data_IF_836511002681
#
_entry.id   IF_836511002681
#
_cell.length_a   1.000
_cell.length_b   1.000
_cell.length_c   1.000
_cell.angle_alpha   90.00
_cell.angle_beta   90.00
_cell.angle_gamma   90.00
#
_symmetry.space_group_name_H-M   'P 1'
#
loop_
_entity.id
_entity.type
_entity.pdbx_description
1 polymer ?
#
# COMPACT_ATOMS: atom_id res chain seq x y z
N UNK A 1 18.41 -23.00 -14.63
CA UNK A 1 17.17 -24.46 -14.82
C UNK A 1 16.45 -24.62 -13.95
N UNK A 2 14.74 -24.49 -14.84
CA UNK A 2 13.90 -24.72 -14.22
C UNK A 2 13.57 -26.28 -13.16
N UNK A 3 12.90 -26.19 -11.89
CA UNK A 3 12.94 -26.98 -11.23
C UNK A 3 11.85 -28.15 -11.31
N UNK A 4 11.55 -28.94 -11.50
CA UNK A 4 10.75 -29.87 -12.02
C UNK A 4 9.34 -30.07 -10.38
N UNK A 5 8.30 -29.45 -11.26
CA UNK A 5 7.30 -29.73 -10.08
C UNK A 5 6.87 -31.31 -10.38
N UNK A 6 6.55 -32.38 -9.42
CA UNK A 6 6.49 -33.66 -9.30
C UNK A 6 4.85 -33.87 -8.32
N UNK A 7 3.95 -33.64 -8.96
CA UNK A 7 2.63 -34.06 -8.48
C UNK A 7 1.57 -34.52 -9.32
N UNK A 8 0.55 -35.01 -9.10
CA UNK A 8 -0.48 -36.16 -10.44
C UNK A 8 -1.29 -35.25 -11.35
N UNK A 9 -0.70 -33.58 -11.39
CA UNK A 9 -1.11 -32.93 -12.42
C UNK A 9 -0.64 -32.45 -12.98
N UNK A 10 0.65 -32.99 -13.67
CA UNK A 10 2.14 -32.29 -14.38
C UNK A 10 1.41 -31.57 -15.71
N UNK A 11 0.99 -32.45 -16.16
CA UNK A 11 0.43 -31.75 -17.78
C UNK A 11 -0.62 -30.57 -17.71
N UNK A 12 -1.70 -30.65 -16.58
CA UNK A 12 -2.97 -29.72 -16.54
C UNK A 12 -1.97 -28.51 -16.02
N UNK A 13 -0.91 -28.45 -15.66
CA UNK A 13 0.07 -27.38 -14.96
C UNK A 13 1.17 -27.05 -15.98
N UNK A 14 1.45 -27.71 -16.86
CA UNK A 14 2.17 -27.40 -17.96
C UNK A 14 1.47 -27.07 -19.07
N UNK A 15 0.56 -27.36 -19.50
CA UNK A 15 -0.77 -26.84 -20.61
C UNK A 15 -1.10 -25.11 -20.43
N UNK A 16 -1.24 -25.06 -18.86
CA UNK A 16 -1.70 -23.97 -18.31
C UNK A 16 -0.66 -22.88 -17.91
N UNK A 17 0.58 -23.23 -17.82
CA UNK A 17 1.74 -22.67 -18.06
C UNK A 17 2.05 -22.10 -19.50
N UNK A 18 2.07 -22.84 -20.23
CA UNK A 18 2.09 -22.40 -21.95
C UNK A 18 0.96 -21.41 -22.31
N UNK A 19 -0.54 -21.57 -21.81
CA UNK A 19 -1.35 -21.27 -22.46
C UNK A 19 -1.31 -19.50 -21.32
N UNK A 20 -0.97 -19.14 -20.17
CA UNK A 20 -0.62 -18.49 -19.39
C UNK A 20 0.23 -17.15 -20.04
N UNK A 21 1.34 -18.03 -20.65
CA UNK A 21 2.32 -16.90 -21.34
C UNK A 21 1.92 -16.42 -22.73
N UNK A 22 1.19 -17.44 -23.85
CA UNK A 22 0.26 -16.70 -24.82
C UNK A 22 -0.55 -15.55 -24.54
N UNK A 23 -1.23 -16.01 -23.35
CA UNK A 23 -2.29 -14.67 -22.38
C UNK A 23 -1.90 -13.65 -22.89
N UNK A 24 -0.37 -13.45 -21.99
CA UNK A 24 0.43 -12.31 -21.55
C UNK A 24 0.52 -11.36 -23.04
N UNK A 25 0.97 -12.59 -23.79
CA UNK A 25 1.18 -11.83 -25.56
C UNK A 25 0.19 -11.04 -25.71
N UNK A 26 -1.26 -11.74 -25.40
CA UNK A 26 -1.92 -11.55 -25.86
C UNK A 26 -3.34 -10.15 -25.26
N UNK A 27 -2.54 -9.89 -23.90
CA UNK A 27 -2.60 -8.76 -23.15
C UNK A 27 -2.04 -7.61 -23.86
N UNK A 28 -0.54 -7.71 -24.01
CA UNK A 28 0.13 -6.61 -24.43
C UNK A 28 -0.30 -6.26 -25.43
N UNK A 29 -0.77 -6.81 -26.38
CA UNK A 29 -1.30 -6.35 -27.72
C UNK A 29 -2.86 -5.62 -27.50
N UNK A 30 -3.16 -5.79 -26.11
CA UNK A 30 -4.68 -5.13 -26.10
C UNK A 30 -6.00 -5.76 -26.78
N UNK A 31 -5.51 -7.47 -27.11
CA UNK A 31 -6.94 -7.89 -27.15
C UNK A 31 -7.86 -7.88 -25.53
N UNK A 32 -8.69 -7.89 -26.57
CA UNK A 32 -10.46 -8.32 -25.49
C UNK A 32 -10.69 -9.59 -24.91
N UNK A 33 -10.51 -9.67 -23.81
CA UNK A 33 -11.21 -10.93 -23.28
C UNK A 33 -11.69 -11.74 -23.88
N UNK A 34 -12.61 -11.48 -24.67
CA UNK A 34 -13.81 -12.50 -25.48
C UNK A 34 -12.60 -12.91 -26.59
N UNK A 35 -12.28 -12.06 -26.94
CA UNK A 35 -11.15 -12.91 -27.68
C UNK A 35 -9.55 -13.20 -28.01
N UNK A 36 -8.85 -12.80 -26.48
CA UNK A 36 -8.31 -13.95 -26.28
C UNK A 36 -8.85 -15.32 -25.82
N UNK A 37 -10.11 -15.33 -25.24
CA UNK A 37 -10.51 -16.57 -24.95
C UNK A 37 -10.95 -17.45 -26.08
N UNK A 38 -11.00 -16.55 -27.41
CA UNK A 38 -11.37 -18.03 -28.56
C UNK A 38 -9.99 -18.35 -29.05
N UNK A 39 -8.94 -17.08 -28.89
CA UNK A 39 -7.72 -17.92 -29.20
C UNK A 39 -7.16 -19.08 -28.26
N UNK A 40 -7.44 -18.88 -27.37
CA UNK A 40 -6.55 -19.60 -26.51
C UNK A 40 -6.89 -20.74 -26.06
N UNK A 41 -8.86 -20.95 -27.08
CA UNK A 41 -9.63 -22.26 -26.46
C UNK A 41 -9.64 -22.26 -24.67
N UNK A 42 -9.69 -21.38 -24.31
CA UNK A 42 -10.61 -20.79 -22.78
C UNK A 42 -11.65 -20.31 -22.67
N UNK A 43 -12.24 -20.33 -21.60
CA UNK A 43 -13.82 -19.84 -21.21
C UNK A 43 -13.02 -18.20 -20.50
N UNK A 44 -13.84 -17.21 -21.11
CA UNK A 44 -13.35 -16.23 -20.58
C UNK A 44 -13.35 -15.96 -19.27
N UNK A 45 -13.85 -16.89 -18.10
CA UNK A 45 -13.69 -16.53 -16.56
C UNK A 45 -12.35 -17.53 -16.32
N UNK A 46 -11.33 -18.45 -17.11
CA UNK A 46 -10.07 -18.23 -17.02
C UNK A 46 -9.56 -17.04 -17.65
N UNK A 47 -9.56 -16.45 -18.45
CA UNK A 47 -8.99 -14.84 -18.89
C UNK A 47 -8.86 -13.99 -17.74
N UNK A 48 -10.06 -14.36 -16.96
CA UNK A 48 -10.17 -13.08 -16.26
C UNK A 48 -9.85 -13.58 -14.65
N UNK A 49 -9.18 -14.69 -14.23
CA UNK A 49 -8.80 -15.37 -13.64
C UNK A 49 -7.21 -15.06 -14.01
N UNK A 50 -6.73 -14.82 -15.03
CA UNK A 50 -5.28 -14.86 -15.49
C UNK A 50 -5.25 -13.18 -14.99
N UNK A 51 -6.30 -12.50 -16.17
CA UNK A 51 -5.55 -10.96 -16.04
C UNK A 51 -6.13 -10.33 -14.34
N UNK A 52 -6.59 -11.07 -13.54
CA UNK A 52 -6.58 -10.64 -11.91
C UNK A 52 -5.08 -10.89 -11.48
N UNK A 53 -5.19 -12.41 -12.08
CA UNK A 53 -2.98 -12.60 -11.89
C UNK A 53 -2.24 -11.62 -12.03
N UNK A 54 -2.34 -10.94 -13.40
CA UNK A 54 -1.87 -9.77 -13.67
C UNK A 54 -1.80 -8.63 -12.99
N UNK A 55 -2.86 -8.27 -12.63
CA UNK A 55 -3.77 -6.89 -11.91
C UNK A 55 -2.34 -7.54 -10.27
N UNK A 56 -2.33 -9.20 -9.86
CA UNK A 56 -1.29 -8.96 -8.77
C UNK A 56 0.36 -9.27 -9.28
N UNK A 57 0.30 -9.24 -10.24
CA UNK A 57 1.72 -9.31 -10.86
C UNK A 57 2.61 -7.92 -10.65
N UNK A 58 1.72 -6.96 -11.50
CA UNK A 58 1.84 -5.68 -10.71
C UNK A 58 2.80 -4.81 -9.69
N UNK A 59 2.51 -6.17 -8.75
CA UNK A 59 3.04 -6.10 -7.19
C UNK A 59 4.43 -6.35 -6.93
N UNK A 60 4.57 -7.11 -7.97
CA UNK A 60 5.91 -7.94 -7.96
C UNK A 60 7.52 -6.95 -8.68
N UNK A 61 7.59 -5.16 -8.97
CA UNK A 61 7.95 -4.32 -9.41
C UNK A 61 9.27 -4.61 -8.25
N UNK A 62 10.71 -5.52 -8.97
CA UNK A 62 11.56 -5.66 -7.86
C UNK A 62 12.45 -3.90 -7.55
N UNK A 63 10.95 -3.08 -7.47
CA UNK A 63 12.15 -1.10 -7.57
C UNK A 63 11.44 -0.28 -6.62
N UNK A 64 10.86 -1.30 -5.07
CA UNK A 64 10.66 -0.24 -3.83
C UNK A 64 10.81 -1.08 -2.86
N UNK A 65 12.15 -0.28 -2.55
CA UNK A 65 12.72 -1.42 -1.27
C UNK A 65 11.84 -0.40 0.29
N UNK A 66 10.64 -0.66 0.65
CA UNK A 66 9.87 0.04 1.40
C UNK A 66 10.33 -0.74 2.69
N UNK A 67 11.06 -2.33 2.86
CA UNK A 67 11.37 -2.18 3.61
C UNK A 67 12.51 -1.80 4.52
N UNK A 68 13.75 -0.94 3.94
CA UNK A 68 14.83 -0.33 3.26
C UNK A 68 14.67 0.80 3.91
N UNK A 69 13.81 1.68 3.86
CA UNK A 69 12.34 2.59 4.20
C UNK A 69 12.27 2.50 5.66
N UNK A 70 11.46 1.31 5.87
CA UNK A 70 11.21 1.56 7.59
C UNK A 70 12.63 1.11 8.41
N UNK A 71 13.53 0.40 7.33
CA UNK A 71 14.89 0.28 8.36
C UNK A 71 15.35 1.64 8.82
N UNK A 72 15.53 2.38 7.91
CA UNK A 72 16.13 3.86 7.83
C UNK A 72 15.44 4.70 9.12
N UNK A 73 13.89 4.59 9.03
CA UNK A 73 13.41 5.44 9.88
C UNK A 73 13.22 4.82 11.55
N UNK A 74 13.48 3.29 11.47
CA UNK A 74 13.58 3.03 12.59
C UNK A 74 15.02 2.99 13.66
N UNK A 75 16.06 3.11 13.08
CA UNK A 75 17.38 3.06 13.22
C UNK A 75 18.52 4.22 13.05
N UNK A 76 17.79 5.82 13.16
CA UNK A 76 18.43 7.37 12.36
C UNK A 76 20.11 7.36 12.30
N UNK A 77 20.48 6.20 13.70
CA UNK A 77 21.92 6.55 14.06
C UNK A 77 22.68 5.37 13.10
N UNK A 78 22.11 4.42 11.96
CA UNK A 78 22.89 3.65 11.48
C UNK A 78 23.24 4.65 10.21
N UNK A 79 22.52 5.63 9.89
CA UNK A 79 22.18 5.95 8.68
C UNK A 79 22.40 8.04 8.48
N UNK A 80 22.80 8.15 7.02
CA UNK A 80 23.12 9.80 7.33
C UNK A 80 22.16 10.34 7.23
N UNK A 81 21.74 11.28 7.48
CA UNK A 81 20.27 12.16 7.83
C UNK A 81 19.48 12.41 6.30
N UNK A 82 20.05 12.45 5.02
CA UNK A 82 19.53 12.82 4.13
C UNK A 82 18.75 11.27 3.69
N UNK A 83 19.58 10.57 4.01
CA UNK A 83 19.21 8.79 3.68
C UNK A 83 17.42 8.98 4.91
N UNK A 84 17.71 9.57 5.91
CA UNK A 84 16.72 9.61 6.96
C UNK A 84 15.50 10.46 6.03
N UNK A 85 15.90 11.36 5.81
CA UNK A 85 15.04 12.63 5.11
C UNK A 85 14.23 11.27 3.80
N UNK A 86 14.94 11.03 2.79
CA UNK A 86 14.47 10.36 1.56
C UNK A 86 13.72 8.91 2.24
N UNK A 87 13.69 8.26 3.63
CA UNK A 87 13.38 7.29 3.92
C UNK A 87 12.43 8.05 4.30
N UNK A 88 11.83 9.06 5.17
CA UNK A 88 10.58 9.71 5.37
C UNK A 88 9.61 10.03 3.98
N UNK A 89 10.08 10.54 3.01
CA UNK A 89 9.57 10.70 1.59
C UNK A 89 9.29 9.57 1.09
N UNK A 90 10.03 8.59 1.08
CA UNK A 90 9.59 7.12 0.38
C UNK A 90 8.79 6.53 1.06
N UNK A 91 8.54 6.60 2.31
CA UNK A 91 7.43 6.07 3.33
C UNK A 91 6.33 6.89 2.94
N UNK A 92 5.54 8.36 2.67
CA UNK A 92 4.96 8.56 2.94
C UNK A 92 4.64 8.79 1.18
N UNK A 93 5.02 8.62 0.20
CA UNK A 93 4.77 8.31 -0.93
C UNK A 93 4.08 6.60 -1.36
N UNK A 94 4.43 5.88 -0.30
CA UNK A 94 4.72 4.48 -0.45
C UNK A 94 3.16 4.08 0.24
N UNK A 95 3.04 4.99 1.16
CA UNK A 95 1.57 4.30 2.29
C UNK A 95 0.41 4.86 1.35
N UNK A 96 0.40 6.32 0.90
CA UNK A 96 -0.10 6.52 -0.14
C UNK A 96 -0.71 5.93 -1.55
N UNK A 97 0.55 4.96 -2.21
CA UNK A 97 -0.12 3.58 -2.96
C UNK A 97 0.37 2.87 -3.37
N UNK A 98 0.73 1.97 -2.55
CA UNK A 98 1.50 0.77 -1.95
C UNK A 98 1.47 -0.26 -3.25
N UNK A 99 0.86 -0.28 -3.88
CA UNK A 99 0.72 -0.91 -5.32
C UNK A 99 1.06 -0.22 -6.19
N UNK A 100 1.74 1.12 -6.57
CA UNK A 100 2.07 1.88 -7.27
C UNK A 100 3.64 1.87 -7.31
N UNK A 101 4.60 1.04 -7.07
CA UNK A 101 5.91 0.92 -7.06
C UNK A 101 6.51 1.38 -7.67
N UNK A 102 6.11 1.24 -9.24
CA UNK A 102 6.58 1.86 -10.95
C UNK A 102 6.62 3.56 -10.39
N UNK A 103 5.63 3.80 -10.08
CA UNK A 103 5.66 5.34 -10.05
C UNK A 103 6.10 6.08 -8.83
N UNK A 104 6.71 5.43 -7.70
CA UNK A 104 7.28 5.78 -6.61
C UNK A 104 8.34 6.83 -6.50
N UNK A 105 9.59 6.54 -7.69
CA UNK A 105 10.55 7.49 -7.48
C UNK A 105 10.49 8.73 -7.97
N UNK A 106 9.55 8.81 -9.05
CA UNK A 106 8.93 10.49 -9.22
C UNK A 106 7.89 11.70 -8.50
N UNK A 107 7.41 10.28 -7.57
CA UNK A 107 6.89 11.18 -6.57
C UNK A 107 7.64 11.47 -5.24
N UNK A 108 8.77 10.29 -5.15
CA UNK A 108 9.96 10.61 -4.23
C UNK A 108 10.68 12.23 -4.58
N UNK A 109 11.05 11.94 -5.56
CA UNK A 109 12.04 12.89 -6.29
C UNK A 109 11.13 14.20 -6.47
N UNK A 110 9.72 14.24 -6.85
CA UNK A 110 9.01 16.12 -6.13
C UNK A 110 8.94 16.23 -4.93
N UNK A 111 8.68 15.13 -4.05
CA UNK A 111 8.74 15.78 -3.04
C UNK A 111 10.38 16.02 -1.72
N UNK A 112 11.13 15.53 -3.00
CA UNK A 112 12.62 15.76 -2.41
C UNK A 112 12.75 17.26 -3.25
N UNK A 113 12.08 17.79 -4.68
CA UNK A 113 12.66 19.17 -4.92
C UNK A 113 11.55 19.64 -4.15
N UNK A 114 10.66 19.53 -3.70
CA UNK A 114 9.70 20.66 -2.93
C UNK A 114 10.38 20.50 -1.38
N UNK A 115 10.67 19.66 -0.86
CA UNK A 115 11.60 20.00 0.00
C UNK A 115 12.75 20.97 0.42
N UNK A 116 13.42 20.47 -0.88
CA UNK A 116 15.00 21.60 -1.00
C UNK A 116 14.73 23.05 -1.00
N UNK A 117 13.64 23.16 -2.39
CA UNK A 117 13.24 24.64 -2.78
C UNK A 117 12.65 25.35 -1.47
N UNK A 118 11.43 24.56 -0.65
CA UNK A 118 10.84 25.24 0.23
C UNK A 118 11.63 25.44 1.88
N UNK A 119 12.43 24.39 2.31
CA UNK A 119 13.65 24.69 3.50
C UNK A 119 14.53 25.16 3.18
N UNK A 120 15.04 26.12 1.77
CA UNK A 120 16.40 26.85 1.35
C UNK A 120 15.58 27.90 0.96
N UNK A 121 14.38 28.15 0.82
CA UNK A 121 13.80 29.65 -0.02
C UNK A 121 14.07 29.66 -1.19
N UNK A 122 14.38 28.82 -2.07
CA UNK A 122 14.74 28.73 -3.16
C UNK A 122 13.35 28.39 -4.40
N UNK A 123 13.87 29.80 -5.53
CA UNK A 123 12.78 29.58 -6.87
C UNK A 123 12.95 28.79 -7.36
N UNK A 124 14.35 28.27 -7.76
CA UNK A 124 14.67 27.34 -8.64
C UNK A 124 16.11 26.20 -8.43
N UNK A 125 15.92 24.97 -8.92
CA UNK A 125 16.76 23.94 -8.14
C UNK A 125 18.31 24.70 -8.51
N UNK A 126 18.41 25.66 -9.25
CA UNK A 126 19.60 26.10 -9.73
C UNK A 126 20.30 27.20 -8.36
N UNK A 127 19.09 27.51 -7.37
CA UNK A 127 19.47 28.23 -6.19
C UNK A 127 19.43 27.31 -5.26
N UNK A 128 19.02 26.41 -5.16
CA UNK A 128 19.62 25.47 -4.13
C UNK A 128 21.04 24.90 -3.91
N UNK A 129 21.60 24.74 -2.52
CA UNK A 129 22.88 24.39 -2.15
C UNK A 129 23.48 23.59 -2.66
N UNK A 130 24.44 23.16 -3.45
CA UNK A 130 25.41 22.03 -4.14
C UNK A 130 25.16 21.16 -3.22
N UNK A 131 24.84 20.75 -2.26
CA UNK A 131 24.75 19.62 -1.26
C UNK A 131 23.34 19.26 -1.50
N UNK A 132 22.22 19.73 -1.27
CA UNK A 132 21.33 19.19 -1.65
C UNK A 132 20.85 18.92 -2.58
N UNK A 133 21.67 19.95 -3.56
CA UNK A 133 21.34 19.62 -5.68
C UNK A 133 22.54 18.09 -5.50
N UNK A 134 23.31 17.33 -4.94
CA UNK A 134 23.48 16.34 -5.25
C UNK A 134 22.99 15.19 -4.74
N UNK A 135 22.29 15.23 -3.47
CA UNK A 135 21.30 14.00 -2.61
C UNK A 135 19.67 14.21 -3.60
N UNK A 136 19.64 15.37 -4.49
CA UNK A 136 18.39 15.25 -5.41
C UNK A 136 18.63 14.76 -6.80
N UNK A 137 19.64 15.14 -7.26
CA UNK A 137 20.57 14.42 -8.41
C UNK A 137 20.74 12.70 -8.73
N UNK A 138 21.19 12.34 -7.19
CA UNK A 138 21.35 11.04 -7.25
C UNK A 138 19.66 10.13 -7.08
N UNK A 139 19.07 10.67 -6.44
CA UNK A 139 17.13 10.38 -6.51
C UNK A 139 16.98 10.12 -7.73
N UNK A 140 17.52 10.76 -8.55
CA UNK A 140 17.09 11.16 -10.31
C UNK A 140 17.81 10.17 -11.09
N UNK A 141 16.94 9.22 -11.46
CA UNK A 141 17.35 8.27 -12.75
C UNK A 141 16.86 8.47 -13.60
N UNK A 142 17.72 8.47 -14.68
CA UNK A 142 17.26 8.21 -16.36
C UNK A 142 16.03 7.67 -16.59
N UNK A 143 15.41 6.65 -15.78
CA UNK A 143 14.00 6.31 -15.74
C UNK A 143 12.54 7.37 -15.81
N UNK A 144 13.19 7.88 -14.78
CA UNK A 144 12.71 8.96 -13.66
C UNK A 144 12.18 10.18 -14.87
N UNK A 145 13.33 10.57 -15.34
CA UNK A 145 13.83 11.65 -16.48
C UNK A 145 12.76 11.34 -18.06
N UNK A 146 12.90 9.85 -18.27
CA UNK A 146 12.29 9.69 -19.72
C UNK A 146 10.96 9.68 -19.13
N UNK A 147 10.43 8.81 -18.19
CA UNK A 147 8.80 8.86 -17.83
C UNK A 147 8.18 10.27 -17.82
N UNK A 148 9.28 11.58 -17.35
CA UNK A 148 8.60 12.56 -17.35
C UNK A 148 8.41 13.50 -18.96
N UNK A 149 9.39 12.64 -19.16
CA UNK A 149 9.49 13.27 -20.92
C UNK A 149 8.62 12.41 -22.04
N UNK A 150 8.62 11.42 -22.04
CA UNK A 150 7.23 10.31 -22.52
C UNK A 150 6.43 11.39 -22.78
N UNK A 151 6.30 11.90 -24.05
CA UNK A 151 4.71 11.82 -24.08
C UNK A 151 3.80 11.01 -24.37
N UNK A 152 3.89 9.80 -24.19
CA UNK A 152 3.02 8.48 -24.83
C UNK A 152 2.53 8.34 -23.15
N UNK A 153 3.46 8.28 -21.89
CA UNK A 153 2.46 8.45 -20.63
C UNK A 153 1.64 9.68 -20.63
N UNK A 154 0.54 9.34 -21.16
CA UNK A 154 -0.81 10.29 -20.24
C UNK A 154 -0.29 10.52 -18.88
N UNK A 155 -0.69 11.84 -18.94
CA UNK A 155 0.20 12.35 -17.53
C UNK A 155 -1.07 13.01 -16.82
N UNK A 156 -1.78 12.08 -16.66
CA UNK A 156 -2.79 12.02 -15.80
C UNK A 156 -2.33 10.79 -14.63
N UNK A 157 -1.45 11.64 -14.20
CA UNK A 157 -0.50 11.07 -13.14
C UNK A 157 -1.51 10.62 -11.89
N UNK A 158 -1.05 9.91 -11.43
CA UNK A 158 -2.29 8.83 -10.94
C UNK A 158 -2.14 9.26 -9.21
N UNK A 159 -1.05 10.07 -8.79
CA UNK A 159 -1.10 10.78 -7.23
C UNK A 159 -1.26 12.21 -7.39
N UNK A 160 -1.52 13.07 -8.37
CA UNK A 160 -2.15 14.16 -8.20
C UNK A 160 -3.01 14.50 -9.62
N UNK A 161 -2.79 14.03 -10.52
CA UNK A 161 -4.21 14.46 -11.39
C UNK A 161 -4.73 13.45 -11.66
N UNK A 162 -6.30 13.79 -11.44
CA UNK A 162 -7.52 13.25 -11.80
C UNK A 162 -8.17 11.88 -10.60
N UNK A 163 -8.71 12.68 -9.55
CA UNK A 163 -10.34 12.14 -9.18
C UNK A 163 -10.25 10.38 -9.32
N UNK A 164 -9.76 9.72 -8.44
CA UNK A 164 -10.56 8.70 -7.66
C UNK A 164 -10.31 8.10 -6.75
N UNK A 165 -8.46 8.33 -6.24
CA UNK A 165 -7.85 7.64 -5.28
C UNK A 165 -6.56 8.20 -4.53
N UNK A 166 -6.86 9.48 -4.66
CA UNK A 166 -6.20 10.39 -3.37
C UNK A 166 -6.55 9.81 -2.34
N UNK A 167 -5.74 8.90 -1.12
CA UNK A 167 -5.68 8.78 0.22
C UNK A 167 -5.92 10.14 0.15
N UNK A 168 -7.28 10.98 0.39
CA UNK A 168 -7.71 11.44 1.68
C UNK A 168 -8.03 11.25 3.02
N UNK A 169 -7.96 12.06 3.90
CA UNK A 169 -8.15 11.86 5.04
C UNK A 169 -9.24 11.26 5.71
N UNK A 170 -10.37 11.08 5.14
CA UNK A 170 -11.34 10.21 5.08
C UNK A 170 -11.50 9.03 4.68
N UNK A 171 -10.86 8.89 3.50
CA UNK A 171 -10.36 7.34 2.68
C UNK A 171 -9.43 6.68 3.95
N UNK A 172 -8.36 7.27 4.55
CA UNK A 172 -7.14 6.97 5.66
C UNK A 172 -8.26 6.40 6.83
N UNK A 173 -9.04 7.19 7.31
CA UNK A 173 -9.49 7.17 8.51
C UNK A 173 -10.27 5.73 8.31
N UNK A 174 -11.31 5.94 6.79
CA UNK A 174 -11.74 4.56 6.46
C UNK A 174 -11.06 3.23 6.37
N UNK A 175 -9.98 2.95 5.92
CA UNK A 175 -9.11 2.06 6.29
C UNK A 175 -8.39 1.74 7.41
N UNK A 176 -8.30 2.91 8.39
CA UNK A 176 -8.02 2.74 9.97
C UNK A 176 -8.90 1.96 10.68
N UNK A 177 -10.59 2.31 9.99
CA UNK A 177 -11.34 1.68 10.84
C UNK A 177 -11.47 0.09 11.02
N UNK A 178 -11.12 -0.21 9.51
CA UNK A 178 -11.76 -1.68 8.61
C UNK A 178 -10.27 -2.51 9.79
N UNK A 179 -9.09 -1.90 9.56
CA UNK A 179 -7.88 -2.24 10.52
C UNK A 179 -8.36 -2.55 12.09
N UNK A 180 -9.01 -1.62 12.28
CA UNK A 180 -9.42 -1.39 13.75
C UNK A 180 -10.73 -3.18 14.25
N UNK A 181 -11.19 -3.08 13.03
CA UNK A 181 -12.47 -4.20 12.92
C UNK A 181 -11.36 -5.35 12.67
N UNK A 182 -10.49 -6.04 12.12
CA UNK A 182 -10.13 -6.69 12.05
C UNK A 182 -9.25 -7.41 13.17
N UNK A 183 -8.56 -6.55 14.08
CA UNK A 183 -7.79 -6.38 14.86
C UNK A 183 -8.77 -6.71 16.46
N UNK A 184 -10.06 -6.20 16.06
CA UNK A 184 -10.54 -6.48 17.00
C UNK A 184 -11.29 -7.54 17.59
N UNK A 185 -10.99 -7.80 19.25
CA UNK A 185 -11.58 -9.68 20.10
C UNK A 185 -13.20 -9.34 19.75
N UNK A 186 -13.71 -8.87 19.52
CA UNK A 186 -15.21 -8.52 19.15
C UNK A 186 -15.43 -9.48 18.11
N UNK A 187 -14.85 -9.31 17.03
CA UNK A 187 -14.49 -9.55 15.67
C UNK A 187 -14.15 -11.18 15.26
N UNK A 188 -13.72 -11.53 16.75
CA UNK A 188 -13.73 -13.08 16.65
C UNK A 188 -14.07 -14.24 17.74
N UNK A 189 -14.99 -13.13 18.38
CA UNK A 189 -15.33 -13.55 19.65
C UNK A 189 -16.16 -14.92 19.99
N UNK A 190 -17.32 -14.98 18.69
CA UNK A 190 -18.40 -16.07 18.98
C UNK A 190 -18.80 -17.20 17.95
N UNK A 191 -17.93 -17.29 16.96
CA UNK A 191 -18.13 -18.20 16.04
C UNK A 191 -16.42 -18.92 14.91
N UNK A 192 -15.99 -18.81 16.01
CA UNK A 192 -14.20 -19.42 15.31
C UNK A 192 -13.10 -19.14 15.01
N UNK A 193 -13.34 -17.94 15.83
CA UNK A 193 -11.84 -16.88 15.52
C UNK A 193 -11.24 -16.43 14.57
N UNK A 194 -11.59 -15.97 13.65
CA UNK A 194 -10.79 -15.46 12.72
C UNK A 194 -11.40 -14.24 12.01
N UNK A 195 -11.10 -13.08 11.68
CA UNK A 195 -12.04 -11.78 11.05
C UNK A 195 -12.42 -12.30 9.90
N UNK A 196 -13.40 -12.11 9.09
CA UNK A 196 -14.03 -12.09 8.17
C UNK A 196 -14.31 -11.17 6.96
N UNK A 197 -13.72 -11.38 5.99
CA UNK A 197 -13.57 -10.22 4.69
C UNK A 197 -14.69 -10.17 4.41
N UNK A 198 -15.74 -10.80 4.69
CA UNK A 198 -16.93 -10.77 4.09
C UNK A 198 -17.88 -10.34 4.93
N UNK A 199 -17.66 -10.58 6.26
CA UNK A 199 -18.06 -9.90 7.29
C UNK A 199 -18.12 -8.07 7.25
N UNK A 200 -16.85 -7.93 7.07
CA UNK A 200 -16.49 -6.24 7.34
C UNK A 200 -17.45 -5.74 6.06
N UNK A 201 -17.27 -6.50 4.23
CA UNK A 201 -18.07 -6.15 3.47
C UNK A 201 -19.09 -5.88 3.86
N UNK A 202 -20.07 -6.73 4.12
CA UNK A 202 -21.62 -6.63 4.83
C UNK A 202 -21.69 -5.27 5.66
N UNK A 203 -20.97 -5.34 6.74
CA UNK A 203 -20.73 -4.64 7.69
C UNK A 203 -20.92 -2.98 7.15
N UNK A 204 -19.70 -2.53 6.14
CA UNK A 204 -19.67 -1.18 5.33
C UNK A 204 -21.00 -1.23 4.60
N UNK A 205 -21.63 -2.25 3.62
CA UNK A 205 -22.62 -2.07 2.93
C UNK A 205 -24.03 -1.76 3.81
N UNK A 206 -24.28 -2.08 5.49
CA UNK A 206 -24.85 -1.44 5.89
C UNK A 206 -24.89 -0.33 6.79
N UNK A 207 -23.51 0.50 6.30
CA UNK A 207 -23.24 2.37 6.99
C UNK A 207 -22.66 2.03 8.16
N UNK A 208 -22.17 0.65 8.33
CA UNK A 208 -21.57 0.87 9.72
C UNK A 208 -20.23 0.95 10.28
N UNK A 209 -19.55 1.26 9.27
CA UNK A 209 -17.98 2.31 9.02
C UNK A 209 -18.88 3.71 8.91
N UNK A 210 -17.74 4.83 9.46
CA UNK A 210 -17.84 5.94 9.15
C UNK A 210 -18.15 6.93 7.87
N UNK A 211 -17.35 6.20 6.66
CA UNK A 211 -17.67 6.61 4.82
C UNK A 211 -19.35 5.84 4.88
N UNK A 212 -20.11 6.93 4.76
CA UNK A 212 -21.33 6.49 4.39
C UNK A 212 -21.40 5.85 2.82
N UNK A 213 -20.19 5.14 2.52
CA UNK A 213 -19.84 4.96 0.56
C UNK A 213 -20.46 3.16 0.95
N UNK A 214 -21.67 3.20 0.75
CA UNK A 214 -22.14 1.51 0.10
C UNK A 214 -21.14 1.34 -1.34
N UNK A 215 -19.97 0.22 -0.69
CA UNK A 215 -19.26 -0.18 -1.85
C UNK A 215 -19.59 -1.18 -2.11
N UNK A 216 -19.07 -1.75 -3.41
CA UNK A 216 -19.57 -3.12 -3.91
C UNK A 216 -18.82 -3.76 -3.46
N UNK A 217 -18.54 -5.54 -3.13
CA UNK A 217 -18.08 -7.00 -2.79
C UNK A 217 -16.30 -6.52 -3.81
N UNK A 218 -16.67 -6.06 -5.12
CA UNK A 218 -15.77 -6.00 -6.11
C UNK A 218 -14.64 -5.11 -6.08
N UNK A 219 -15.42 -4.07 -5.13
CA UNK A 219 -14.51 -2.71 -5.17
C UNK A 219 -13.84 -2.50 -3.73
N UNK A 220 -15.01 -3.43 -2.67
CA UNK A 220 -13.80 -3.76 -1.35
C UNK A 220 -12.81 -4.34 -1.45
N UNK A 221 -12.83 -5.15 -2.64
CA UNK A 221 -11.77 -6.83 -2.96
C UNK A 221 -10.41 -5.47 -3.42
N UNK A 222 -10.96 -4.91 -4.58
CA UNK A 222 -9.71 -4.12 -5.24
C UNK A 222 -9.03 -2.93 -4.27
N UNK A 223 -9.96 -2.76 -3.45
CA UNK A 223 -9.38 -1.73 -1.67
C UNK A 223 -8.61 -2.56 -1.41
N UNK A 224 -9.10 -3.50 -0.97
CA UNK A 224 -7.77 -4.29 0.00
C UNK A 224 -6.85 -4.73 -0.79
N UNK A 225 -7.01 -5.45 -2.09
CA UNK A 225 -5.52 -5.29 -2.62
C UNK A 225 -4.64 -3.91 -2.81
N UNK A 226 -5.00 -2.85 -3.32
CA UNK A 226 -4.30 -2.14 -3.35
C UNK A 226 -3.72 -0.87 -2.05
N UNK A 227 -4.66 -1.24 -0.89
CA UNK A 227 -4.28 -0.46 -0.02
C UNK A 227 -4.10 -1.09 1.06
N UNK A 228 -4.33 -2.62 1.23
CA UNK A 228 -4.34 -3.89 2.31
C UNK A 228 -3.02 -3.62 2.96
N UNK A 229 -2.07 -3.48 2.26
CA UNK A 229 -0.68 -2.85 2.86
C UNK A 229 -0.25 -2.26 3.62
N UNK A 230 -0.71 -0.92 3.64
CA UNK A 230 -0.89 0.70 4.54
C UNK A 230 -2.13 0.25 5.44
N UNK A 231 -2.79 -0.64 5.95
CA UNK A 231 -3.84 -0.44 7.10
C UNK A 231 -3.14 -0.35 8.09
N UNK A 232 -1.82 -1.27 8.65
CA UNK A 232 -1.08 -1.31 10.01
C UNK A 232 -1.02 0.26 10.72
N UNK A 233 -0.30 0.93 9.58
CA UNK A 233 0.30 1.99 9.56
C UNK A 233 -0.79 3.35 9.40
N UNK A 234 -1.71 3.12 8.62
CA UNK A 234 -3.18 4.13 8.93
C UNK A 234 -3.65 4.03 10.26
N UNK A 235 -4.03 2.81 10.67
CA UNK A 235 -4.38 2.62 12.22
C UNK A 235 -3.37 2.95 12.97
N UNK A 236 -2.00 2.86 13.43
CA UNK A 236 -1.38 3.49 13.85
C UNK A 236 -1.26 5.14 13.99
N UNK A 237 -1.28 5.55 12.66
CA UNK A 237 -1.49 7.50 12.41
C UNK A 237 -3.50 7.77 12.80
N UNK A 238 -3.86 6.86 13.04
CA UNK A 238 -5.23 7.23 13.41
C UNK A 238 -5.56 7.30 15.05
N UNK A 239 -4.93 6.35 15.49
CA UNK A 239 -5.22 5.94 16.83
C UNK A 239 -4.41 6.30 17.84
N UNK A 240 -2.82 5.72 17.32
CA UNK A 240 -1.85 5.59 17.96
C UNK A 240 -0.57 6.69 17.89
N UNK A 241 -0.63 7.70 17.65
CA UNK A 241 0.91 8.28 16.84
C UNK A 241 -0.34 9.56 16.03
N UNK A 242 0.79 10.92 16.29
CA UNK A 242 0.34 12.07 15.81
C UNK A 242 0.71 12.50 14.30
N UNK A 243 1.00 11.58 13.93
CA UNK A 243 2.20 11.45 12.76
C UNK A 243 1.40 11.59 11.46
N UNK A 244 1.43 12.84 10.81
CA UNK A 244 0.62 12.48 9.54
C UNK A 244 1.96 11.95 8.73
N UNK A 245 1.61 11.01 8.34
CA UNK A 245 1.99 10.34 6.60
C UNK A 245 1.39 10.52 5.37
N UNK A 246 0.55 11.24 5.73
CA UNK A 246 -0.15 11.92 4.34
C UNK A 246 -0.34 12.98 3.80
N UNK A 247 0.87 14.13 3.49
CA UNK A 247 1.45 14.69 3.34
C UNK A 247 1.16 15.19 1.75
N UNK A 248 1.11 16.53 1.36
CA UNK A 248 0.72 16.73 0.13
C UNK A 248 1.65 17.69 -0.07
N UNK A 249 3.19 17.46 -1.09
CA UNK A 249 4.17 18.24 -1.74
C UNK A 249 4.18 19.64 -1.72
N UNK A 250 2.43 20.22 -2.13
CA UNK A 250 2.08 21.28 -2.53
C UNK A 250 1.53 22.09 -1.91
N UNK A 251 0.81 21.70 -0.28
CA UNK A 251 0.45 21.89 1.04
C UNK A 251 1.67 23.03 1.61
N UNK A 252 1.04 24.53 2.13
CA UNK A 252 1.82 25.60 2.64
C UNK A 252 2.67 25.25 4.22
N UNK A 253 2.60 24.24 4.35
CA UNK A 253 3.43 23.78 5.69
C UNK A 253 4.19 22.15 5.54
N UNK A 254 4.16 21.74 4.44
CA UNK A 254 4.96 20.58 3.99
C UNK A 254 6.36 20.17 4.43
N UNK A 255 7.28 21.11 4.57
CA UNK A 255 8.48 21.22 4.68
C UNK A 255 8.43 20.88 6.03
N UNK A 256 7.22 22.38 7.01
CA UNK A 256 7.33 21.83 8.46
C UNK A 256 7.08 20.68 9.24
N UNK A 257 5.87 20.07 8.38
CA UNK A 257 5.57 18.76 8.61
C UNK A 257 6.35 17.48 8.17
N UNK A 258 7.26 17.93 7.26
CA UNK A 258 8.34 16.63 7.32
C UNK A 258 9.86 16.86 8.40
N UNK A 259 9.87 17.99 8.95
CA UNK A 259 10.81 18.28 9.80
C UNK A 259 10.48 18.00 11.00
N UNK A 260 8.95 18.03 11.24
CA UNK A 260 8.74 17.35 12.58
C UNK A 260 8.89 16.17 12.55
N UNK A 261 8.73 15.19 11.50
CA UNK A 261 9.64 13.96 11.86
C UNK A 261 10.90 13.82 11.63
N UNK A 262 11.25 14.79 10.99
CA UNK A 262 12.76 14.19 11.04
C UNK A 262 13.81 14.84 11.95
N UNK A 263 13.22 15.57 12.63
CA UNK A 263 13.95 16.29 14.09
C UNK A 263 12.83 15.29 15.60
N UNK A 264 12.05 14.09 15.59
CA UNK A 264 11.65 13.35 16.39
C UNK A 264 11.57 11.71 15.48
N UNK A 265 13.34 10.82 15.51
CA UNK A 265 13.68 9.81 15.26
C UNK A 265 12.59 9.14 16.85
N UNK A 266 12.61 8.96 17.36
CA UNK A 266 12.06 8.41 18.72
C UNK A 266 10.48 7.62 18.86
N UNK A 267 10.03 9.26 18.08
CA UNK A 267 8.98 9.44 17.80
C UNK A 267 8.27 8.00 16.56
N UNK A 268 9.64 8.39 15.75
CA UNK A 268 9.22 7.83 14.21
C UNK A 268 9.53 6.28 14.72
N UNK A 269 10.22 5.73 15.37
CA UNK A 269 10.57 4.50 15.64
C UNK A 269 9.13 3.84 17.11
N UNK A 270 8.70 4.48 17.54
CA UNK A 270 7.68 4.10 18.32
C UNK A 270 6.48 4.01 17.72
N UNK A 271 6.43 4.43 16.70
CA UNK A 271 4.97 3.93 15.81
C UNK A 271 5.18 2.94 14.69
N UNK A 272 6.35 2.85 14.34
CA UNK A 272 7.04 1.87 13.70
C UNK A 272 6.96 0.45 14.77
N UNK A 273 6.87 0.31 15.39
CA UNK A 273 6.72 -0.41 16.98
C UNK A 273 5.34 -0.93 17.28
N UNK A 274 4.74 0.06 16.67
CA UNK A 274 3.32 -0.10 16.88
C UNK A 274 2.94 -0.38 15.48
N UNK A 275 3.43 -0.04 14.79
CA UNK A 275 2.83 -0.89 13.37
C UNK A 275 3.13 -2.59 13.44
N UNK A 276 4.54 -2.91 13.77
CA UNK A 276 4.92 -4.21 13.75
C UNK A 276 3.69 -5.01 14.97
N UNK A 277 3.42 -4.58 15.52
CA UNK A 277 2.83 -5.02 16.54
C UNK A 277 1.18 -5.59 16.05
N UNK A 278 1.07 -4.25 15.34
CA UNK A 278 -0.84 -4.41 14.51
C UNK A 278 -0.40 -5.34 13.36
N UNK A 279 0.60 -5.24 12.70
CA UNK A 279 0.98 -6.22 11.60
C UNK A 279 1.12 -7.53 11.68
N UNK A 280 1.52 -7.88 13.24
CA UNK A 280 1.45 -9.16 13.47
C UNK A 280 0.49 -9.70 14.22
N UNK A 281 -0.48 -8.86 14.53
CA UNK A 281 -2.28 -9.25 15.45
C UNK A 281 -3.03 -9.32 14.10
N UNK A 282 -2.61 -8.77 12.68
CA UNK A 282 -3.22 -8.91 11.49
C UNK A 282 -2.81 -11.06 10.89
N UNK A 283 -1.78 -10.68 11.29
CA UNK A 283 -1.28 -12.32 10.74
C UNK A 283 -1.76 -13.45 11.62
N UNK A 284 -2.24 -13.37 12.83
CA UNK A 284 -2.67 -14.20 13.88
C UNK A 284 -4.10 -13.93 13.29
N UNK A 285 -5.10 -12.81 12.94
CA UNK A 285 -6.59 -13.10 12.95
C UNK A 285 -7.10 -13.11 11.85
N UNK A 286 -6.32 -12.84 10.47
CA UNK A 286 -6.68 -13.24 9.14
C UNK A 286 -6.49 -14.89 8.62
N UNK A 287 -7.61 -15.15 7.89
CA UNK A 287 -7.12 -16.48 7.41
C UNK A 287 -5.98 -16.17 6.27
N UNK A 288 -4.85 -17.55 6.56
CA UNK A 288 -3.67 -17.33 6.25
C UNK A 288 -3.17 -17.32 4.60
N UNK A 289 -4.55 -17.63 3.64
CA UNK A 289 -4.68 -17.73 2.34
C UNK A 289 -4.74 -16.22 1.88
N UNK A 290 -5.29 -15.60 2.84
CA UNK A 290 -5.44 -13.96 2.52
C UNK A 290 -4.35 -12.64 2.04
N UNK A 291 -4.54 -12.74 0.53
CA UNK A 291 -3.33 -11.91 0.26
C UNK A 291 -2.77 -10.64 0.68
N UNK A 292 -3.92 -10.16 1.48
CA UNK A 292 -3.49 -8.65 2.76
C UNK A 292 -1.93 -8.79 2.70
N UNK A 293 -2.05 -10.81 3.64
CA UNK A 293 -0.64 -11.16 4.58
C UNK A 293 0.82 -10.93 3.86
N UNK A 294 0.42 -11.40 2.39
CA UNK A 294 1.25 -11.58 1.30
C UNK A 294 2.09 -10.16 1.42
N UNK A 295 1.91 -9.04 0.95
CA UNK A 295 2.29 -7.55 0.59
C UNK A 295 2.10 -7.07 2.10
N UNK A 296 1.89 -7.27 3.33
CA UNK A 296 2.61 -6.33 4.16
C UNK A 296 3.97 -6.64 4.63
N UNK A 297 4.48 -5.21 4.49
CA UNK A 297 5.80 -4.88 4.69
C UNK A 297 6.66 -5.71 5.78
N UNK A 298 7.92 -6.28 6.03
CA UNK A 298 8.61 -6.67 7.16
C UNK A 298 9.32 -5.58 7.63
N UNK A 299 9.46 -5.71 9.02
CA UNK A 299 10.02 -4.89 9.73
C UNK A 299 11.40 -5.40 10.48
N UNK A 300 12.38 -4.99 10.82
CA UNK A 300 13.15 -5.01 11.48
C UNK A 300 13.28 -5.64 11.92
N UNK A 301 14.34 -6.98 12.33
CA UNK A 301 14.20 -7.99 13.66
C UNK A 301 14.02 -7.60 15.12
N UNK A 302 15.16 -6.95 14.97
CA UNK A 302 15.42 -6.25 16.47
C UNK A 302 14.37 -4.75 16.74
N UNK A 303 13.75 -4.84 16.16
CA UNK A 303 12.45 -4.15 16.04
C UNK A 303 11.69 -4.43 17.43
N UNK A 304 11.56 -3.77 18.57
CA UNK A 304 10.38 -4.17 19.36
C UNK A 304 9.01 -3.79 19.27
N UNK A 305 8.49 -5.20 18.90
CA UNK A 305 7.01 -4.69 18.83
C UNK A 305 6.20 -4.19 20.26
N UNK A 306 5.56 -2.80 20.00
CA UNK A 306 5.05 -1.96 21.29
C UNK A 306 3.17 -2.32 21.21
N UNK A 307 3.23 -3.32 21.98
CA UNK A 307 1.46 -3.46 21.76
C UNK A 307 0.77 -2.21 22.81
N UNK A 308 -0.59 -2.00 21.89
CA UNK A 308 -1.57 -1.24 21.93
C UNK A 308 -2.78 -1.51 22.19
N UNK A 309 -3.28 -0.91 22.86
CA UNK A 309 -5.29 -0.96 23.03
C UNK A 309 -5.29 -0.84 22.09
N UNK A 310 -6.35 -2.12 21.73
CA UNK A 310 -7.79 -1.58 20.07
C UNK A 310 -9.06 -1.43 21.24
N UNK A 311 -9.70 -0.27 20.55
CA UNK A 311 -10.69 0.65 20.74
C UNK A 311 -11.87 -0.90 20.79
N UNK A 312 -12.51 -0.51 21.95
CA UNK A 312 -13.55 -1.44 21.39
C UNK A 312 -14.35 -1.26 20.22
N UNK A 313 -15.24 -2.05 19.62
CA UNK A 313 -15.81 -1.42 18.44
C UNK A 313 -17.44 -0.96 19.04
N UNK A 314 -17.66 0.28 18.19
CA UNK A 314 -18.89 0.87 18.55
C UNK A 314 -20.12 -0.16 19.01
N UNK A 315 -21.33 0.09 19.79
CA UNK A 315 -22.33 -0.16 20.00
C UNK A 315 -22.80 -0.60 18.28
N UNK A 316 -23.12 0.32 17.43
CA UNK A 316 -23.43 -0.34 16.40
C UNK A 316 -22.99 -1.61 15.14
N UNK A 317 -21.38 -1.07 15.49
CA UNK A 317 -20.76 -2.51 14.91
C UNK A 317 -20.78 -3.55 15.62
N UNK A 318 -21.14 -3.57 17.26
CA UNK A 318 -21.26 -4.83 17.96
C UNK A 318 -22.95 -5.50 17.16
N UNK A 319 -23.92 -4.49 17.32
CA UNK A 319 -24.98 -4.83 16.97
C UNK A 319 -25.17 -5.71 15.95
N UNK A 320 -24.69 -5.33 14.82
CA UNK A 320 -24.65 -5.35 13.41
C UNK A 320 -23.67 -6.47 12.88
N UNK A 321 -22.59 -6.97 13.89
CA UNK A 321 -21.76 -8.23 14.00
C UNK A 321 -22.56 -9.61 14.07
N UNK A 322 -23.47 -8.87 16.00
CA UNK A 322 -24.70 -10.12 16.38
C UNK A 322 -25.29 -10.30 15.31
N UNK A 323 -26.29 -9.34 14.52
CA UNK A 323 -26.98 -9.60 13.78
C UNK A 323 -26.32 -10.90 11.99
N UNK A 324 -24.87 -10.29 11.77
CA UNK A 324 -24.73 -11.03 10.84
C UNK A 324 -24.55 -12.58 11.03
N UNK A 325 -23.62 -12.69 12.36
CA UNK A 325 -23.44 -14.27 12.59
C UNK A 325 -24.98 -14.72 13.30
N UNK A 326 -25.65 -14.50 13.45
CA UNK A 326 -27.20 -15.41 13.27
C UNK A 326 -27.98 -15.34 12.17
N UNK A 327 -27.37 -15.31 10.77
CA UNK A 327 -27.58 -15.51 9.51
C UNK A 327 -27.11 -16.67 9.21
#
# INVERSE_FOLDING_TARGET
MPKKLIGPNSHVLEKNATSYAKFLSLHDEGCTVKEAARRLGVSASTIYRWQRGLEWDWFEGDGFGIENAIEALCYPERFEKDVFLIAVLEFMVWIQSPHLAVFANQNIAACLIAYHLEEGDCLTLADVPNESRKVIEEGINLYTVLRIVDASVDIQHPLYSEIDFNLDERSALFLAEICEFFISSAAHSKYGGKASKIATHDLISKGVFGASNVISKRTYDKLLVRRGASLPFLYASFYHSDIDWILNPAEENFVKRVNAIVTDPARVKHYFSVCKWVSGRLRDVLHKGTKLLEHLPQFPEDLSATRVEVTELSDLQISALNDWYLR
#
